data_IF_603160679978
#
_entry.id   IF_603160679978
#
_cell.length_a   1.000
_cell.length_b   1.000
_cell.length_c   1.000
_cell.angle_alpha   90.00
_cell.angle_beta   90.00
_cell.angle_gamma   90.00
#
_symmetry.space_group_name_H-M   'P 1'
#
loop_
_entity.id
_entity.type
_entity.pdbx_description
1 polymer ?
#
# COMPACT_ATOMS: atom_id res chain seq x y z
N UNK A 1 -1.39 0.94 -12.89
CA UNK A 1 -1.38 0.22 -14.04
C UNK A 1 -0.52 -0.72 -14.04
N UNK A 2 0.67 -0.72 -13.44
CA UNK A 2 1.49 -1.58 -13.31
C UNK A 2 0.85 -2.66 -12.29
N UNK A 3 0.45 -2.67 -11.38
CA UNK A 3 -0.15 -3.78 -10.60
C UNK A 3 -1.62 -4.08 -11.26
N UNK A 4 -2.12 -3.61 -12.10
CA UNK A 4 -3.89 -4.08 -13.07
C UNK A 4 -2.88 -5.03 -13.75
N UNK A 5 -1.85 -4.46 -14.51
CA UNK A 5 -1.40 -5.33 -15.79
C UNK A 5 -0.43 -6.57 -15.15
N UNK A 6 0.14 -6.85 -13.79
CA UNK A 6 0.81 -7.88 -13.24
C UNK A 6 -0.32 -8.68 -12.81
N UNK A 7 -1.68 -8.44 -12.35
CA UNK A 7 -2.52 -8.95 -11.88
C UNK A 7 -3.14 -10.01 -12.88
N UNK A 8 -3.45 -9.39 -13.88
CA UNK A 8 -4.25 -9.33 -15.23
C UNK A 8 -3.39 -10.87 -15.82
N UNK A 9 -1.83 -10.34 -15.69
CA UNK A 9 -1.06 -11.54 -16.55
C UNK A 9 -0.79 -12.75 -15.80
N UNK A 10 -0.71 -12.73 -14.83
CA UNK A 10 -0.28 -13.71 -13.45
C UNK A 10 -1.20 -14.87 -13.16
N UNK A 11 -3.02 -13.85 -12.74
CA UNK A 11 -4.08 -14.60 -12.63
C UNK A 11 -3.53 -15.91 -11.43
N UNK A 12 -2.85 -16.35 -10.59
CA UNK A 12 -2.57 -17.24 -9.73
C UNK A 12 -2.46 -16.48 -8.36
N UNK A 13 -3.13 -17.06 -7.36
CA UNK A 13 -3.07 -16.54 -5.62
C UNK A 13 -1.16 -16.97 -5.29
N UNK A 14 -1.57 -16.16 -4.29
CA UNK A 14 0.00 -15.78 -4.06
C UNK A 14 0.83 -14.98 -4.60
N UNK A 15 0.55 -14.64 -6.11
CA UNK A 15 1.86 -13.43 -6.52
C UNK A 15 1.24 -12.35 -6.27
N UNK A 16 0.14 -11.51 -5.77
CA UNK A 16 -0.30 -10.14 -5.09
C UNK A 16 0.37 -10.42 -3.52
N UNK A 17 0.24 -11.39 -2.74
CA UNK A 17 1.09 -11.24 -1.54
C UNK A 17 2.67 -11.43 -1.67
N UNK A 18 2.61 -12.06 -2.66
CA UNK A 18 4.70 -11.87 -2.53
C UNK A 18 4.95 -10.71 -3.46
N UNK A 19 4.24 -10.05 -3.80
CA UNK A 19 4.67 -8.66 -4.35
C UNK A 19 4.22 -8.03 -3.32
N UNK A 20 3.60 -7.60 -2.86
CA UNK A 20 3.69 -7.17 -1.61
C UNK A 20 4.43 -6.96 -0.57
N UNK A 21 5.07 -8.49 -0.29
CA UNK A 21 6.43 -8.77 0.62
C UNK A 21 7.40 -8.39 0.18
N UNK A 22 7.78 -8.41 -0.99
CA UNK A 22 8.70 -7.97 -1.52
C UNK A 22 8.87 -6.21 -1.44
N UNK A 23 7.95 -5.57 -1.17
CA UNK A 23 7.82 -4.29 -0.96
C UNK A 23 7.60 -3.94 0.16
N UNK A 24 7.41 -4.79 0.52
CA UNK A 24 7.41 -4.75 2.58
C UNK A 24 8.81 -4.60 3.12
N UNK A 25 9.23 -5.75 2.11
CA UNK A 25 10.99 -6.07 2.59
C UNK A 25 11.45 -5.24 2.31
N UNK A 26 11.63 -4.53 0.87
CA UNK A 26 12.11 -3.30 0.45
C UNK A 26 12.26 -2.34 1.62
N UNK A 27 10.83 -1.90 2.18
CA UNK A 27 10.99 -0.55 2.49
C UNK A 27 11.22 -0.76 4.05
N UNK A 28 11.18 -2.40 4.74
CA UNK A 28 12.03 -2.34 6.08
C UNK A 28 13.53 -2.11 5.97
N UNK A 29 14.30 -2.70 4.86
CA UNK A 29 15.60 -2.29 4.49
C UNK A 29 15.60 -0.92 4.33
N UNK A 30 15.19 -0.09 3.75
CA UNK A 30 14.98 1.24 3.35
C UNK A 30 15.20 2.11 4.94
N UNK A 31 14.85 1.32 6.17
CA UNK A 31 14.82 2.06 7.20
C UNK A 31 13.58 2.08 8.10
N UNK A 32 12.50 1.43 7.44
CA UNK A 32 10.88 1.86 7.62
C UNK A 32 10.67 0.87 8.93
N UNK A 33 11.58 -0.02 9.14
CA UNK A 33 11.24 -0.95 10.23
C UNK A 33 9.95 -1.99 9.99
N UNK A 34 10.79 -3.39 11.00
CA UNK A 34 9.81 -4.73 10.79
C UNK A 34 8.27 -4.59 10.53
N UNK A 35 7.53 -3.21 10.77
CA UNK A 35 5.97 -3.07 10.70
C UNK A 35 5.76 -2.65 9.37
N UNK A 36 6.59 -2.48 7.85
CA UNK A 36 6.09 -2.15 6.91
C UNK A 36 6.22 -3.62 6.11
N UNK A 37 6.92 -5.10 6.66
CA UNK A 37 6.98 -6.09 6.26
C UNK A 37 5.52 -6.48 6.34
N UNK A 38 5.28 -6.91 7.78
CA UNK A 38 3.70 -7.35 8.26
C UNK A 38 2.65 -6.48 8.05
N UNK A 39 2.77 -5.00 8.24
CA UNK A 39 1.24 -4.74 7.36
C UNK A 39 1.33 -4.84 5.71
N UNK A 40 2.38 -4.90 5.01
CA UNK A 40 2.53 -4.97 3.39
C UNK A 40 1.97 -6.50 2.96
N UNK A 41 2.27 -7.52 4.43
CA UNK A 41 2.28 -8.93 4.00
C UNK A 41 0.40 -8.95 3.72
N UNK A 42 0.25 -8.86 4.84
CA UNK A 42 -1.06 -8.31 5.84
C UNK A 42 -1.91 -8.01 4.16
N UNK A 43 -1.69 -6.69 3.70
CA UNK A 43 -2.39 -6.08 2.76
C UNK A 43 -2.54 -6.48 1.57
N UNK A 44 -1.57 -7.71 0.87
CA UNK A 44 -0.99 -8.06 0.12
C UNK A 44 -1.34 -9.46 -0.36
N UNK A 45 -2.37 -10.15 1.15
CA UNK A 45 -2.98 -11.46 1.18
C UNK A 45 -4.27 -10.74 0.96
N UNK A 46 -4.69 -9.70 1.63
CA UNK A 46 -6.29 -9.48 1.23
C UNK A 46 -6.45 -8.79 0.34
N UNK A 47 -5.88 -8.56 -0.49
CA UNK A 47 -5.87 -7.92 -2.24
C UNK A 47 -5.71 -9.48 -2.90
N UNK A 48 -4.66 -10.44 -2.67
CA UNK A 48 -4.81 -11.57 -3.22
C UNK A 48 -6.20 -12.56 -3.32
N UNK A 49 -6.47 -11.92 -1.79
CA UNK A 49 -7.92 -12.94 -1.54
C UNK A 49 -9.26 -12.20 -2.37
N UNK A 50 -9.23 -11.26 -2.53
CA UNK A 50 -10.47 -10.31 -3.09
C UNK A 50 -10.26 -10.51 -4.69
N UNK A 51 -9.13 -10.21 -5.22
CA UNK A 51 -8.76 -10.57 -6.36
C UNK A 51 -9.03 -12.13 -6.96
N UNK A 52 -8.72 -12.98 -6.20
CA UNK A 52 -9.27 -14.55 -6.63
C UNK A 52 -10.69 -14.41 -6.73
N UNK A 53 -11.73 -13.82 -5.74
CA UNK A 53 -12.92 -14.06 -6.25
C UNK A 53 -13.43 -13.67 -7.31
N UNK A 54 -12.44 -12.79 -8.15
CA UNK A 54 -13.00 -12.33 -9.53
C UNK A 54 -12.20 -13.13 -10.69
N UNK A 55 -11.54 -14.22 -10.19
CA UNK A 55 -10.48 -15.09 -11.12
C UNK A 55 -9.22 -14.32 -11.45
N UNK A 56 -8.97 -13.09 -11.03
CA UNK A 56 -8.14 -11.69 -11.58
C UNK A 56 -8.78 -11.38 -12.40
N UNK A 57 -9.67 -11.53 -13.11
CA UNK A 57 -9.99 -11.32 -14.31
C UNK A 57 -11.29 -10.02 -13.97
N UNK A 58 -12.25 -9.95 -13.40
CA UNK A 58 -13.47 -9.19 -12.59
C UNK A 58 -12.65 -7.55 -12.31
N UNK A 59 -12.81 -6.21 -13.26
CA UNK A 59 -12.60 -5.72 -12.66
C UNK A 59 -12.35 -5.04 -11.35
N UNK A 60 -13.70 -5.02 -11.25
CA UNK A 60 -14.62 -4.49 -9.67
C UNK A 60 -13.17 -4.99 -8.09
N UNK A 61 -13.12 -6.50 -8.20
CA UNK A 61 -12.66 -7.28 -7.54
C UNK A 61 -11.18 -7.11 -7.71
N UNK A 62 -10.33 -6.47 -8.30
CA UNK A 62 -9.19 -5.78 -9.14
C UNK A 62 -8.60 -4.88 -8.55
N UNK A 63 -9.66 -3.78 -8.46
CA UNK A 63 -9.40 -2.60 -8.15
C UNK A 63 -9.92 -2.54 -6.15
N UNK A 64 -10.88 -3.01 -5.94
CA UNK A 64 -10.96 -3.39 -4.53
C UNK A 64 -9.58 -4.02 -4.24
N UNK A 65 -9.20 -5.07 -4.09
CA UNK A 65 -7.91 -5.47 -4.40
C UNK A 65 -6.23 -5.05 -4.18
N UNK A 66 -6.75 -3.93 -5.75
CA UNK A 66 -5.80 -2.39 -5.03
C UNK A 66 -5.90 -1.36 -4.30
N UNK A 67 -6.90 -0.91 -4.19
CA UNK A 67 -6.83 -0.19 -3.41
C UNK A 67 -6.72 -0.54 -1.64
N UNK A 68 -6.72 -2.37 -1.59
CA UNK A 68 -6.48 -2.70 -0.10
C UNK A 68 -5.01 -2.89 -0.43
N UNK A 69 -4.62 -3.41 -1.18
CA UNK A 69 -3.00 -3.32 -1.61
C UNK A 69 -2.41 -1.96 -1.20
N UNK A 70 -2.48 -1.15 -1.98
CA UNK A 70 -2.51 0.45 -1.48
C UNK A 70 -1.89 0.92 -0.22
N UNK A 71 -3.21 0.09 0.89
CA UNK A 71 -3.02 0.56 2.17
C UNK A 71 -1.72 0.41 2.87
N UNK A 72 -0.58 -0.30 2.30
CA UNK A 72 0.80 -0.84 2.78
C UNK A 72 1.43 0.48 2.95
N UNK A 73 1.35 1.48 2.08
CA UNK A 73 1.69 3.46 2.20
C UNK A 73 1.39 3.76 3.70
N UNK A 74 0.75 3.34 4.52
CA UNK A 74 0.21 3.42 5.92
C UNK A 74 1.52 3.25 7.22
N UNK A 75 2.19 1.85 6.57
CA UNK A 75 3.02 0.97 7.21
C UNK A 75 4.83 1.92 7.91
N UNK A 76 4.62 2.64 7.25
CA UNK A 76 5.61 3.80 7.68
C UNK A 76 5.47 4.40 8.75
N UNK A 77 4.48 4.79 9.60
CA UNK A 77 3.40 5.48 10.37
C UNK A 77 3.00 4.33 11.37
N UNK A 78 3.56 3.37 11.04
CA UNK A 78 2.71 2.33 12.48
C UNK A 78 3.05 2.75 13.76
N UNK A 79 4.80 2.87 13.82
CA UNK A 79 5.52 2.85 15.00
C UNK A 79 4.70 4.07 15.70
N UNK A 80 4.19 4.91 15.46
CA UNK A 80 3.58 5.94 16.23
C UNK A 80 2.56 5.38 16.66
N UNK A 81 1.67 4.67 15.98
CA UNK A 81 0.28 3.89 16.99
C UNK A 81 1.12 3.35 17.66
N UNK A 82 2.05 2.45 17.62
CA UNK A 82 2.52 1.14 18.12
C UNK A 82 3.51 1.58 19.62
N UNK A 83 4.25 2.83 19.69
CA UNK A 83 5.47 3.12 20.67
C UNK A 83 4.62 4.64 21.34
N UNK A 84 3.43 5.05 20.38
CA UNK A 84 3.35 6.86 21.07
C UNK A 84 4.24 7.52 21.22
N UNK A 85 4.28 7.94 22.74
CA UNK A 85 5.43 9.07 22.97
C UNK A 85 6.77 8.12 23.21
N UNK A 86 7.07 7.24 23.25
CA UNK A 86 8.16 6.29 23.08
C UNK A 86 9.14 6.39 22.03
N UNK A 87 8.13 6.54 20.85
CA UNK A 87 8.87 7.15 19.08
C UNK A 87 9.29 8.32 19.73
N UNK A 88 8.54 9.41 19.50
CA UNK A 88 8.59 11.01 19.97
C UNK A 88 10.12 11.14 20.67
N UNK A 89 10.26 10.53 21.39
CA UNK A 89 11.39 10.47 22.69
C UNK A 89 12.53 9.90 22.22
N UNK A 90 12.57 9.01 20.70
CA UNK A 90 14.42 8.12 20.18
C UNK A 90 13.99 9.68 19.00
N UNK A 91 12.77 9.65 18.62
CA UNK A 91 12.94 10.67 17.38
C UNK A 91 14.12 12.06 17.97
N UNK A 92 13.69 12.67 19.00
CA UNK A 92 13.99 13.67 19.48
C UNK A 92 15.23 13.77 19.80
N UNK A 93 15.80 12.23 20.60
CA UNK A 93 17.21 11.61 20.40
C UNK A 93 18.13 11.83 19.03
N UNK A 94 17.27 11.56 18.15
CA UNK A 94 18.30 11.32 16.93
C UNK A 94 18.27 11.89 16.06
N UNK A 95 16.61 13.13 15.81
CA UNK A 95 16.71 14.06 14.98
C UNK A 95 16.47 15.57 15.70
N UNK A 96 16.49 15.78 16.91
CA UNK A 96 16.28 16.54 17.69
C UNK A 96 14.64 16.96 18.13
N UNK A 97 14.78 17.88 19.22
CA UNK A 97 13.91 18.08 20.05
C UNK A 97 12.75 18.86 19.16
N UNK A 98 13.18 20.21 18.03
CA UNK A 98 12.56 20.79 17.53
C UNK A 98 12.18 19.98 16.32
N UNK A 99 12.20 18.97 15.50
CA UNK A 99 12.05 17.92 15.00
C UNK A 99 11.12 16.98 15.05
N UNK A 100 11.39 16.62 16.69
CA UNK A 100 10.17 15.82 17.16
C UNK A 100 8.85 16.44 17.27
N UNK A 101 9.10 17.75 17.83
CA UNK A 101 7.34 18.53 18.10
C UNK A 101 6.95 18.97 16.85
N UNK A 102 7.71 19.11 15.91
CA UNK A 102 6.78 19.34 14.16
C UNK A 102 6.37 18.32 13.95
N UNK A 103 6.96 17.04 13.99
CA UNK A 103 6.52 15.52 13.57
C UNK A 103 4.99 15.63 14.45
N UNK A 104 4.88 15.79 15.41
CA UNK A 104 4.52 15.70 16.09
C UNK A 104 3.03 16.40 15.94
N UNK A 105 3.33 17.43 15.86
CA UNK A 105 2.39 18.39 15.61
C UNK A 105 1.80 17.74 14.20
N UNK A 106 2.13 17.53 13.26
CA UNK A 106 1.72 16.69 11.63
C UNK A 106 0.95 15.64 11.94
N UNK A 107 1.35 14.58 12.67
CA UNK A 107 0.62 13.46 13.30
C UNK A 107 0.16 13.66 14.44
N UNK A 108 -1.16 13.97 14.33
CA UNK A 108 -2.40 13.71 15.39
C UNK A 108 -2.66 11.96 15.31
N UNK A 109 -3.65 11.45 16.00
CA UNK A 109 -4.02 10.40 16.27
C UNK A 109 -5.07 10.16 15.01
N UNK A 110 -5.70 10.97 14.81
CA UNK A 110 -6.79 10.90 13.34
C UNK A 110 -5.91 10.98 11.92
N UNK A 111 -4.69 11.32 11.47
CA UNK A 111 -4.05 11.50 10.68
C UNK A 111 -3.98 10.06 9.91
N UNK A 112 -4.14 8.83 10.84
CA UNK A 112 -3.81 8.14 9.76
C UNK A 112 -5.02 7.45 9.41
N UNK A 113 -6.09 7.48 9.52
CA UNK A 113 -7.62 7.14 9.28
C UNK A 113 -7.68 7.92 8.34
N UNK A 114 -7.31 8.97 8.13
CA UNK A 114 -7.79 10.05 7.60
C UNK A 114 -6.85 10.22 5.90
N UNK A 115 -5.44 9.28 6.24
CA UNK A 115 -4.59 8.88 5.44
C UNK A 115 -4.81 7.49 4.30
N UNK A 116 -5.23 6.61 5.29
CA UNK A 116 -6.07 5.32 4.69
C UNK A 116 -7.42 5.79 4.02
N UNK A 117 -8.03 6.74 4.29
CA UNK A 117 -9.52 6.77 3.03
C UNK A 117 -8.64 7.88 2.35
N UNK A 118 -8.00 8.76 1.99
CA UNK A 118 -7.18 9.29 1.04
C UNK A 118 -6.36 8.50 0.37
N UNK A 119 -5.86 7.39 0.49
CA UNK A 119 -5.23 6.39 -0.52
C UNK A 119 -6.05 5.46 -0.99
N UNK A 120 -7.37 5.26 -0.36
CA UNK A 120 -8.36 4.12 -0.85
C UNK A 120 -8.86 4.99 -1.92
N UNK A 121 -9.06 6.49 -1.92
CA UNK A 121 -9.79 7.44 -2.84
C UNK A 121 -9.24 7.37 -4.31
N UNK A 122 -7.72 7.26 -3.63
CA UNK A 122 -6.58 7.48 -4.79
C UNK A 122 -6.07 6.55 -5.44
N UNK A 123 -6.31 6.07 -4.68
CA UNK A 123 -6.31 4.06 -5.39
C UNK A 123 -7.33 4.03 -6.34
N UNK A 124 -8.85 4.64 -5.80
CA UNK A 124 -10.24 4.19 -7.06
C UNK A 124 -9.52 4.56 -8.19
N UNK A 125 -9.23 6.30 -7.75
CA UNK A 125 -9.02 6.96 -9.42
C UNK A 125 -8.37 6.20 -9.85
N UNK A 126 -6.86 5.92 -9.42
CA UNK A 126 -5.56 5.48 -10.20
C UNK A 126 -6.03 3.87 -10.83
N UNK A 127 -7.17 3.53 -10.00
CA UNK A 127 -7.73 2.29 -10.38
C UNK A 127 -8.40 1.94 -12.03
N UNK A 128 -9.18 3.31 -11.77
CA UNK A 128 -9.98 3.77 -13.15
C UNK A 128 -9.15 4.47 -14.60
N UNK A 129 -8.04 5.10 -14.04
CA UNK A 129 -7.39 5.51 -14.72
C UNK A 129 -5.75 4.68 -15.38
N UNK A 130 -5.47 3.68 -15.19
CA UNK A 130 -4.68 2.49 -14.83
C UNK A 130 -5.80 1.79 -16.20
N UNK A 131 -7.13 1.31 -15.90
CA UNK A 131 -7.95 0.53 -16.84
C UNK A 131 -8.01 0.94 -18.13
N UNK A 132 -7.92 2.63 -17.96
CA UNK A 132 -7.95 3.45 -19.05
C UNK A 132 -6.82 3.85 -20.16
N UNK A 133 -5.94 3.29 -19.37
CA UNK A 133 -4.56 3.73 -20.02
C UNK A 133 -4.47 1.56 -20.78
N UNK A 134 -4.92 0.60 -19.85
CA UNK A 134 -4.33 -0.22 -20.39
C UNK A 134 -5.54 -0.86 -21.75
N UNK A 135 -6.74 -0.06 -21.54
CA UNK A 135 -7.37 -0.40 -22.72
C UNK A 135 -6.38 0.15 -24.11
N UNK A 136 -6.19 1.57 -23.95
CA UNK A 136 -5.94 2.35 -25.02
C UNK A 136 -4.00 1.68 -25.41
N UNK A 137 -3.37 1.53 -24.63
CA UNK A 137 -1.83 0.54 -25.16
C UNK A 137 -1.81 -0.42 -25.13
N UNK A 138 -2.78 -1.24 -24.48
CA UNK A 138 -1.94 -3.15 -24.25
C UNK A 138 -3.01 -3.71 -25.16
N UNK A 139 -3.97 -3.51 -25.16
CA UNK A 139 -5.20 -3.96 -26.12
C UNK A 139 -4.95 -3.65 -27.39
N UNK A 140 -4.63 -2.78 -27.97
CA UNK A 140 -4.22 -2.75 -29.05
C UNK A 140 -2.64 -3.10 -29.39
N UNK A 141 -1.98 -3.19 -28.61
CA UNK A 141 -0.77 -3.92 -29.26
C UNK A 141 -0.79 -5.21 -28.81
N UNK A 142 -1.69 -5.96 -28.61
CA UNK A 142 -2.54 -7.45 -28.47
C UNK A 142 -1.43 -7.97 -27.61
N UNK A 143 -0.89 -7.58 -26.34
CA UNK A 143 -0.56 -7.60 -25.06
C UNK A 143 -0.90 -8.46 -24.10
N UNK A 144 -2.57 -7.79 -24.01
CA UNK A 144 -3.93 -8.34 -23.45
C UNK A 144 -5.10 -8.58 -24.01
#
# INVERSE_FOLDING_TARGET
>A
TIYMLFVTKVEKFGMITILATVVGAVMMIAGYGWPSLVVSFICGLFADLISKRGNYKKFSTILIGYCVFSEWGVAPLAPIWMQGDAYFADLSVTMGESFAESYRALTPPWIIPALMVGIFLAAVVGGFFGKKIMKKHFERSGII
#
